data_IF_251465488834
#
_entry.id   IF_251465488834
#
_cell.length_a   1.000
_cell.length_b   1.000
_cell.length_c   1.000
_cell.angle_alpha   90.00
_cell.angle_beta   90.00
_cell.angle_gamma   90.00
#
_symmetry.space_group_name_H-M   'P 1'
#
loop_
_entity.id
_entity.type
_entity.pdbx_description
1 polymer ?
#
# COMPACT_ATOMS: atom_id res chain seq x y z
N UNK A 1 -16.71 -0.74 -29.02
CA UNK A 1 -17.44 -2.26 -28.35
C UNK A 1 -17.62 -1.88 -26.78
N UNK A 2 -18.85 -1.95 -26.29
CA UNK A 2 -18.76 -1.93 -24.40
C UNK A 2 -18.60 -2.87 -24.31
N UNK A 3 -17.16 -3.51 -23.56
CA UNK A 3 -16.89 -4.42 -22.65
C UNK A 3 -17.76 -4.47 -21.43
N UNK A 4 -18.62 -5.48 -21.47
CA UNK A 4 -19.21 -6.16 -19.98
C UNK A 4 -18.30 -6.09 -19.17
N UNK A 5 -18.92 -5.51 -17.84
CA UNK A 5 -18.21 -5.35 -16.85
C UNK A 5 -17.80 -6.73 -16.07
N UNK A 6 -16.88 -7.42 -15.54
CA UNK A 6 -16.93 -8.79 -15.38
C UNK A 6 -18.13 -9.03 -14.29
N UNK A 7 -18.50 -10.13 -14.22
CA UNK A 7 -20.01 -10.47 -13.16
C UNK A 7 -19.21 -9.79 -11.84
N UNK A 8 -18.09 -10.89 -11.25
CA UNK A 8 -17.96 -9.92 -9.63
C UNK A 8 -17.32 -8.67 -9.35
N UNK A 9 -16.92 -8.07 -10.59
CA UNK A 9 -16.34 -6.40 -10.41
C UNK A 9 -18.04 -5.93 -10.70
N UNK A 10 -18.92 -6.38 -11.17
CA UNK A 10 -20.60 -6.00 -11.04
C UNK A 10 -20.87 -6.27 -10.05
N UNK A 11 -21.30 -7.34 -8.98
CA UNK A 11 -21.03 -7.72 -7.93
C UNK A 11 -20.97 -6.36 -7.30
N UNK A 12 -19.94 -5.99 -6.84
CA UNK A 12 -19.24 -4.83 -5.75
C UNK A 12 -19.76 -3.56 -6.05
N UNK A 13 -20.09 -3.31 -7.43
CA UNK A 13 -20.47 -2.11 -8.27
C UNK A 13 -22.05 -1.89 -7.56
N UNK A 14 -22.77 -3.20 -7.85
CA UNK A 14 -24.00 -2.84 -7.18
C UNK A 14 -24.31 -3.06 -5.85
N UNK A 15 -23.34 -3.63 -4.95
CA UNK A 15 -23.51 -3.59 -3.91
C UNK A 15 -22.94 -1.89 -3.13
N UNK A 16 -22.43 -1.54 -3.77
CA UNK A 16 -22.18 -0.10 -3.47
C UNK A 16 -23.44 0.58 -3.98
N UNK A 17 -23.92 0.61 -5.04
CA UNK A 17 -24.88 1.29 -5.19
C UNK A 17 -26.73 0.79 -4.68
N UNK A 18 -26.47 -0.13 -3.76
CA UNK A 18 -27.20 -0.23 -2.60
C UNK A 18 -27.08 0.24 -1.66
N UNK A 19 -26.10 -0.16 -1.14
CA UNK A 19 -25.16 0.74 -0.16
C UNK A 19 -26.23 2.68 0.16
N UNK A 20 -26.37 2.89 -0.60
CA UNK A 20 -25.98 4.56 -0.66
C UNK A 20 -24.70 5.12 -0.75
N UNK A 21 -23.65 4.77 -0.94
CA UNK A 21 -22.54 5.26 -0.51
C UNK A 21 -22.03 6.01 -1.19
N UNK A 22 -21.78 7.64 -0.48
CA UNK A 22 -21.13 8.72 -1.85
C UNK A 22 -20.38 8.52 -2.21
N UNK A 23 -19.84 8.72 -3.42
CA UNK A 23 -18.65 8.82 -4.43
C UNK A 23 -17.51 8.88 -3.92
N UNK A 24 -16.56 8.97 -3.97
CA UNK A 24 -14.99 8.94 -2.74
C UNK A 24 -14.92 10.51 -3.34
N UNK A 25 -15.26 11.43 -4.72
CA UNK A 25 -15.07 12.47 -5.01
C UNK A 25 -15.69 13.76 -4.06
N UNK A 26 -16.76 13.05 -3.62
CA UNK A 26 -17.61 14.02 -2.84
C UNK A 26 -17.27 13.93 -1.39
N UNK A 27 -16.49 12.97 -0.73
CA UNK A 27 -16.26 12.82 0.64
C UNK A 27 -14.50 13.86 1.03
N UNK A 28 -15.38 14.36 2.05
CA UNK A 28 -13.59 14.93 2.55
C UNK A 28 -12.42 13.79 2.64
N UNK A 29 -11.32 13.99 2.84
CA UNK A 29 -10.05 13.43 2.88
C UNK A 29 -10.42 12.16 4.43
N UNK A 30 -10.67 12.96 5.20
CA UNK A 30 -11.21 12.24 6.41
C UNK A 30 -11.86 10.80 6.09
N UNK A 31 -13.44 11.13 5.77
CA UNK A 31 -14.10 10.15 5.42
C UNK A 31 -13.94 9.20 4.61
N UNK A 32 -12.88 9.85 3.64
CA UNK A 32 -12.53 9.07 2.29
C UNK A 32 -11.53 7.67 2.90
N UNK A 33 -10.57 8.60 3.86
CA UNK A 33 -10.05 7.37 4.22
C UNK A 33 -10.50 6.29 5.63
N UNK A 34 -11.61 6.99 6.11
CA UNK A 34 -12.44 6.35 7.30
C UNK A 34 -12.78 4.91 6.45
N UNK A 35 -13.46 5.59 5.39
CA UNK A 35 -14.19 4.49 4.65
C UNK A 35 -13.19 3.46 3.86
N UNK A 36 -11.86 3.33 3.02
CA UNK A 36 -11.00 2.89 3.03
C UNK A 36 -10.68 1.65 3.73
N UNK A 37 -10.07 2.61 5.32
CA UNK A 37 -9.77 1.67 6.84
C UNK A 37 -10.63 0.61 6.50
N UNK A 38 -12.18 0.68 6.96
CA UNK A 38 -12.86 -0.03 7.32
C UNK A 38 -13.30 -0.80 5.95
N UNK A 39 -13.14 -0.63 4.70
CA UNK A 39 -13.47 -1.78 3.39
C UNK A 39 -11.98 -2.86 4.08
N UNK A 40 -10.71 -2.00 4.03
CA UNK A 40 -9.34 -3.06 4.88
C UNK A 40 -9.87 -3.78 5.74
N UNK A 41 -10.53 -3.25 6.83
CA UNK A 41 -10.51 -4.49 8.43
C UNK A 41 -11.64 -5.82 8.23
N UNK A 42 -12.15 -5.87 6.39
CA UNK A 42 -12.95 -6.73 5.96
C UNK A 42 -12.32 -7.96 5.52
N UNK A 43 -11.54 -7.30 5.06
CA UNK A 43 -10.17 -8.17 4.06
C UNK A 43 -9.65 -9.22 4.55
N UNK A 44 -9.78 -10.76 4.33
CA UNK A 44 -9.55 -11.97 5.28
C UNK A 44 -7.19 -11.68 5.26
N UNK A 45 -6.96 -11.44 6.40
CA UNK A 45 -5.13 -11.35 6.48
C UNK A 45 -4.90 -12.16 5.13
N UNK A 46 -3.65 -11.79 4.96
CA UNK A 46 -2.86 -12.37 3.83
C UNK A 46 -2.07 -13.51 4.28
N UNK A 47 -1.47 -14.06 3.47
CA UNK A 47 -0.89 -15.60 3.70
C UNK A 47 -0.03 -15.02 5.18
N UNK A 48 0.40 -16.27 5.79
CA UNK A 48 1.63 -15.81 6.75
C UNK A 48 3.21 -16.03 5.97
N UNK A 49 3.96 -15.38 6.79
CA UNK A 49 5.16 -15.21 6.18
C UNK A 49 6.04 -15.95 7.45
N UNK A 50 7.53 -15.41 6.82
CA UNK A 50 9.09 -16.08 7.78
C UNK A 50 9.02 -14.52 9.16
N UNK A 51 8.86 -13.90 8.42
CA UNK A 51 8.89 -12.36 9.20
C UNK A 51 8.20 -10.86 8.38
N UNK A 52 7.46 -10.11 9.10
CA UNK A 52 6.91 -8.63 8.92
C UNK A 52 7.65 -8.08 10.34
N UNK A 53 7.96 -6.80 9.69
CA UNK A 53 8.73 -5.61 10.60
C UNK A 53 8.42 -4.87 10.15
N UNK A 54 8.20 -3.73 10.86
CA UNK A 54 8.33 -1.99 10.53
C UNK A 54 9.38 -1.50 11.26
N UNK A 55 10.13 -0.96 10.12
CA UNK A 55 11.11 -0.29 9.91
C UNK A 55 10.92 1.53 9.80
N UNK A 56 11.52 2.15 9.81
CA UNK A 56 11.82 3.53 9.45
C UNK A 56 13.23 3.76 8.32
N UNK A 57 13.17 4.42 6.93
CA UNK A 57 13.80 4.24 5.79
C UNK A 57 14.22 6.08 6.20
N UNK A 58 15.48 6.27 6.22
CA UNK A 58 16.15 7.86 6.18
C UNK A 58 15.32 8.55 4.85
N UNK A 59 15.26 9.69 4.76
CA UNK A 59 14.42 10.31 4.52
C UNK A 59 14.87 11.83 3.65
N UNK A 60 15.44 12.76 3.01
CA UNK A 60 15.05 14.14 2.97
C UNK A 60 14.46 15.34 3.86
N UNK A 61 12.69 14.33 4.28
CA UNK A 61 12.12 14.76 5.09
C UNK A 61 12.40 14.57 6.83
N UNK A 62 12.95 13.90 6.82
CA UNK A 62 13.17 12.89 7.99
C UNK A 62 12.94 11.31 8.12
N UNK A 63 12.36 10.86 8.99
CA UNK A 63 12.01 9.48 9.15
C UNK A 63 10.92 9.14 8.30
N UNK A 64 10.70 8.30 7.32
CA UNK A 64 9.50 7.50 6.73
C UNK A 64 8.96 5.91 7.15
N UNK A 65 7.87 6.13 7.48
CA UNK A 65 7.77 4.54 7.96
C UNK A 65 7.63 3.61 7.05
N UNK A 66 7.81 2.43 6.90
CA UNK A 66 7.74 1.27 6.38
C UNK A 66 7.69 0.31 6.38
N UNK A 67 7.63 -0.87 5.72
CA UNK A 67 6.84 -2.34 6.78
C UNK A 67 7.65 -3.55 5.91
N UNK A 68 8.88 -4.22 6.74
CA UNK A 68 9.32 -5.05 5.62
C UNK A 68 8.23 -6.33 5.94
N UNK A 69 8.47 -6.88 4.41
CA UNK A 69 7.72 -8.79 4.62
C UNK A 69 8.67 -9.77 3.97
N UNK A 70 9.28 -10.45 4.27
CA UNK A 70 10.06 -11.71 3.92
C UNK A 70 9.78 -12.93 4.41
N UNK A 71 9.34 -13.69 2.91
CA UNK A 71 8.42 -14.70 2.91
C UNK A 71 9.08 -15.90 3.39
N UNK A 72 10.96 -15.60 2.86
CA UNK A 72 11.73 -16.64 3.66
C UNK A 72 13.19 -16.19 4.37
N UNK A 73 13.92 -16.89 5.02
CA UNK A 73 14.95 -16.72 5.38
C UNK A 73 16.00 -15.61 4.11
N UNK A 74 15.70 -16.35 3.20
CA UNK A 74 16.48 -15.67 2.40
C UNK A 74 16.35 -15.51 0.70
N UNK A 75 15.54 -14.44 0.99
CA UNK A 75 14.96 -13.44 -0.37
C UNK A 75 15.57 -13.54 -1.86
N UNK A 76 15.05 -13.43 -2.96
CA UNK A 76 16.53 -13.74 -3.85
C UNK A 76 16.53 -11.94 -4.22
N UNK A 77 16.17 -11.25 -3.98
CA UNK A 77 15.68 -9.72 -3.96
C UNK A 77 14.59 -8.87 -3.30
N UNK A 78 14.54 -7.61 -3.31
CA UNK A 78 13.67 -6.65 -2.73
C UNK A 78 13.15 -6.04 -3.73
N UNK A 79 11.44 -6.33 -3.19
CA UNK A 79 10.55 -5.43 -4.03
C UNK A 79 10.21 -3.99 -3.72
N UNK A 80 10.21 -3.00 -4.38
CA UNK A 80 10.01 -2.07 -2.84
C UNK A 80 8.40 -1.38 -4.03
N UNK A 81 7.60 -1.34 -3.01
CA UNK A 81 6.23 -1.28 -3.06
C UNK A 81 5.33 0.23 -2.76
N UNK A 82 4.55 0.55 -3.61
CA UNK A 82 4.29 1.83 -3.14
C UNK A 82 2.74 2.00 -3.43
N UNK A 83 1.78 2.01 -2.41
CA UNK A 83 0.18 1.32 -2.59
C UNK A 83 -0.22 2.65 -3.02
N UNK A 84 -1.74 2.11 -3.81
CA UNK A 84 -2.47 3.13 -4.75
C UNK A 84 -3.74 3.62 -3.49
N UNK A 85 -4.23 4.84 -4.30
CA UNK A 85 -5.21 5.74 -3.14
C UNK A 85 -4.77 7.08 -3.50
N UNK A 86 -4.68 7.32 -4.47
CA UNK A 86 -5.41 8.92 -5.45
C UNK A 86 -3.77 9.88 -5.04
N UNK A 87 -2.61 9.54 -3.98
CA UNK A 87 -2.04 10.16 -2.91
C UNK A 87 -2.97 10.71 -1.93
N UNK A 88 -4.00 10.44 -1.51
CA UNK A 88 -4.58 11.20 -0.35
C UNK A 88 -5.51 9.78 0.42
N UNK A 89 -5.42 8.80 -0.11
CA UNK A 89 -5.90 7.67 0.75
C UNK A 89 -5.40 6.32 0.73
N UNK A 90 -4.96 5.25 1.54
CA UNK A 90 -3.89 4.60 2.23
C UNK A 90 -2.97 4.16 3.30
N UNK A 91 -3.03 3.13 3.68
CA UNK A 91 -2.27 2.84 4.85
C UNK A 91 -1.11 1.14 4.37
N UNK A 92 -0.10 1.27 5.42
CA UNK A 92 0.50 -0.14 5.45
C UNK A 92 -0.32 -1.35 5.88
N UNK A 93 -1.41 -0.84 6.74
CA UNK A 93 -3.00 -1.77 7.34
C UNK A 93 -3.26 -1.89 6.23
N UNK A 94 -3.66 -1.37 5.25
CA UNK A 94 -4.99 -1.08 4.37
C UNK A 94 -4.47 -1.86 3.25
N UNK A 95 -3.19 -2.00 3.03
CA UNK A 95 -2.50 -2.69 1.81
C UNK A 95 -1.59 -4.22 2.34
N UNK A 96 -1.72 -5.00 3.81
CA UNK A 96 -1.06 -5.67 4.55
C UNK A 96 -1.47 -6.63 3.88
N UNK A 97 -2.63 -7.29 3.29
CA UNK A 97 -2.97 -8.68 2.60
C UNK A 97 -2.22 -9.14 1.54
N UNK A 98 -2.60 -7.58 0.64
CA UNK A 98 -2.36 -7.55 -0.67
C UNK A 98 -0.92 -7.99 -0.71
N UNK A 99 0.05 -7.12 0.19
CA UNK A 99 1.48 -7.18 0.31
C UNK A 99 2.04 -8.38 0.37
N UNK A 100 1.68 -9.17 1.34
CA UNK A 100 1.53 -10.48 1.92
C UNK A 100 1.86 -11.45 0.93
N UNK A 101 0.52 -11.48 0.35
CA UNK A 101 0.44 -12.50 -1.31
C UNK A 101 1.79 -11.96 -2.14
N UNK A 102 1.78 -10.63 -2.34
CA UNK A 102 2.96 -10.39 -3.30
C UNK A 102 4.24 -10.85 -2.95
N UNK A 103 4.82 -10.91 -1.39
CA UNK A 103 6.15 -11.37 -0.90
C UNK A 103 6.06 -12.55 -1.07
N UNK A 104 5.03 -13.90 -0.94
CA UNK A 104 4.52 -15.02 -1.62
C UNK A 104 4.85 -15.19 -3.03
N UNK A 105 4.09 -14.75 -3.65
CA UNK A 105 3.73 -14.94 -5.40
C UNK A 105 5.42 -14.74 -6.08
N UNK A 106 6.07 -13.29 -5.35
CA UNK A 106 7.47 -12.98 -5.73
C UNK A 106 8.49 -14.06 -4.99
N UNK A 107 8.65 -14.50 -4.56
CA UNK A 107 9.49 -14.95 -3.20
C UNK A 107 10.79 -14.07 -2.79
N UNK A 108 10.66 -13.01 -2.95
CA UNK A 108 10.83 -11.90 -2.33
C UNK A 108 11.18 -11.01 -1.33
N UNK A 109 11.49 -10.47 -0.76
CA UNK A 109 11.15 -9.20 0.42
C UNK A 109 10.76 -8.18 -0.33
N UNK A 110 9.43 -7.85 0.77
CA UNK A 110 8.64 -6.48 -0.26
C UNK A 110 8.38 -5.44 0.83
N UNK A 111 9.36 -4.54 0.64
CA UNK A 111 8.93 -3.05 1.25
C UNK A 111 8.15 -2.19 0.79
N UNK A 112 7.25 -2.44 1.91
CA UNK A 112 5.62 -1.08 1.77
C UNK A 112 6.23 0.04 2.01
N UNK A 113 6.04 1.39 1.59
CA UNK A 113 6.18 2.71 1.86
C UNK A 113 5.40 3.48 2.09
N UNK A 114 5.42 4.08 3.19
CA UNK A 114 4.29 4.95 3.99
C UNK A 114 4.49 6.59 3.78
N UNK A 115 4.45 6.38 2.27
CA UNK A 115 4.60 7.96 2.00
C UNK A 115 4.01 8.70 2.11
N UNK A 116 4.38 10.14 2.43
CA UNK A 116 3.16 11.04 2.53
C UNK A 116 2.64 11.75 1.69
N UNK A 117 1.11 11.67 1.96
CA UNK A 117 -0.26 11.83 1.20
C UNK A 117 -0.89 13.63 1.08
N UNK A 118 -1.46 13.66 0.60
CA UNK A 118 -2.17 15.11 0.10
C UNK A 118 -3.43 14.59 0.78
N UNK A 119 -4.12 15.62 1.99
CA UNK A 119 -3.70 17.13 1.44
C UNK A 119 -2.86 18.21 2.15
N UNK A 120 -2.28 16.98 3.41
CA UNK A 120 -1.35 17.60 4.65
C UNK A 120 0.30 17.82 3.63
N UNK A 121 0.17 16.89 2.72
CA UNK A 121 1.50 16.51 2.14
C UNK A 121 1.23 16.78 0.75
N UNK A 122 1.28 18.28 -0.11
CA UNK A 122 1.01 18.54 -1.30
C UNK A 122 2.37 17.75 -2.47
N UNK A 123 2.02 17.72 -3.39
CA UNK A 123 3.18 17.25 -4.59
C UNK A 123 4.23 18.39 -4.46
N UNK A 124 5.59 18.18 -4.40
CA UNK A 124 5.65 16.93 -5.11
C UNK A 124 6.32 15.79 -3.35
N UNK A 125 5.85 15.96 -2.09
CA UNK A 125 6.14 14.99 -1.19
C UNK A 125 6.08 13.70 -1.20
N UNK A 126 5.48 13.03 -1.94
CA UNK A 126 4.93 11.75 -2.27
C UNK A 126 6.09 11.00 -3.31
N UNK A 127 6.46 11.77 -4.00
CA UNK A 127 7.44 11.53 -5.74
C UNK A 127 8.71 11.22 -4.56
N UNK A 128 8.66 12.69 -3.91
CA UNK A 128 10.48 12.81 -3.21
C UNK A 128 10.71 11.26 -1.94
N UNK A 129 9.54 11.34 -1.64
CA UNK A 129 9.59 10.01 -0.63
C UNK A 129 9.53 8.75 -1.51
N UNK A 130 8.96 8.71 -2.87
CA UNK A 130 9.06 7.54 -3.57
C UNK A 130 10.68 7.48 -3.75
N UNK A 131 11.50 8.51 -4.28
CA UNK A 131 12.28 8.50 -4.42
C UNK A 131 13.62 8.07 -3.94
N UNK A 132 12.96 8.81 -2.62
CA UNK A 132 14.27 8.03 -1.43
C UNK A 132 14.06 6.81 -1.03
N UNK A 133 13.10 6.43 -0.89
CA UNK A 133 12.85 4.58 -0.84
C UNK A 133 13.63 4.27 -1.79
N UNK A 134 13.20 4.54 -2.89
CA UNK A 134 14.25 3.40 -3.91
C UNK A 134 15.62 3.81 -3.58
N UNK A 135 16.32 4.74 -3.29
CA UNK A 135 17.43 5.01 -3.28
C UNK A 135 17.97 4.23 -1.83
N UNK A 136 17.34 4.25 -0.97
CA UNK A 136 18.10 3.46 0.16
C UNK A 136 17.70 2.12 -0.23
N UNK A 137 16.78 1.59 -0.77
CA UNK A 137 16.60 0.10 -1.41
C UNK A 137 17.95 -0.36 -2.37
N UNK A 138 18.27 0.69 -2.64
CA UNK A 138 19.44 0.05 -4.06
C UNK A 138 20.87 0.51 -2.89
N UNK A 139 20.54 0.54 -1.88
CA UNK A 139 21.92 0.41 -0.62
C UNK A 139 22.02 -0.15 -0.22
N UNK A 140 23.50 -0.35 0.47
CA UNK A 140 23.95 -1.27 1.58
C UNK A 140 22.90 -2.10 2.50
N UNK A 141 22.12 -0.64 3.25
CA UNK A 141 21.18 -0.90 4.24
C UNK A 141 19.99 -1.35 3.73
N UNK A 142 19.76 -1.20 2.44
CA UNK A 142 17.99 -1.72 2.13
C UNK A 142 18.82 -3.44 1.73
N UNK A 143 19.73 -3.77 1.21
CA UNK A 143 19.96 -5.20 0.94
C UNK A 143 20.12 -5.80 2.07
N UNK A 144 20.88 -5.50 2.89
CA UNK A 144 21.27 -6.15 4.09
C UNK A 144 20.39 -6.58 5.37
N UNK A 145 19.11 -6.08 5.15
CA UNK A 145 17.55 -6.00 5.44
C UNK A 145 16.96 -7.48 5.60
#
# INVERSE_FOLDING_TARGET
VATSVHPQAQMLLDGKAAAGAPPLWELSPDEARAGVDANAAIIPAGPELESVRDIVIPSQAGGMPARVYSPSASAPGLVVYYHGGGWVVGSLDGWDSSVRALAVASGCDVVSVDYRIAPEHVFPAAADDAYDALVWAASDAGLAG
#
